data_IF_785208984190
#
_entry.id   IF_785208984190
#
_cell.length_a   1.000
_cell.length_b   1.000
_cell.length_c   1.000
_cell.angle_alpha   90.00
_cell.angle_beta   90.00
_cell.angle_gamma   90.00
#
_symmetry.space_group_name_H-M   'P 1'
#
loop_
_entity.id
_entity.type
_entity.pdbx_description
1 polymer ?
#
# COMPACT_ATOMS: atom_id res chain seq x y z
N UNK A 1 10.96 48.24 -5.72
CA UNK A 1 11.46 46.86 -6.73
C UNK A 1 12.36 46.25 -5.03
N UNK A 2 11.82 45.27 -4.48
CA UNK A 2 12.83 44.42 -3.54
C UNK A 2 13.47 43.32 -4.20
N UNK A 3 14.50 43.19 -3.70
CA UNK A 3 15.25 42.45 -4.35
C UNK A 3 15.44 41.02 -3.63
N UNK A 4 15.59 40.19 -4.68
CA UNK A 4 14.98 38.64 -4.34
C UNK A 4 16.20 37.60 -3.68
N UNK A 5 17.31 38.49 -3.23
CA UNK A 5 18.41 37.68 -2.75
C UNK A 5 19.07 37.84 -1.17
N UNK A 6 18.70 37.41 -0.56
CA UNK A 6 18.56 37.47 1.33
C UNK A 6 18.47 36.00 1.45
N UNK A 7 19.38 35.50 0.91
CA UNK A 7 20.18 34.40 1.79
C UNK A 7 20.38 34.61 2.74
N UNK A 8 19.64 34.05 3.84
CA UNK A 8 20.06 33.80 5.45
C UNK A 8 21.23 33.05 5.50
N UNK A 9 22.11 33.04 6.23
CA UNK A 9 23.21 32.16 6.53
C UNK A 9 22.35 30.65 6.93
N UNK A 10 22.57 29.92 6.56
CA UNK A 10 22.14 27.94 7.38
C UNK A 10 23.30 27.71 8.48
N UNK A 11 22.52 28.40 9.71
CA UNK A 11 23.28 27.77 11.06
C UNK A 11 23.19 26.64 11.02
N UNK A 12 24.77 25.93 10.85
CA UNK A 12 25.17 24.85 10.82
C UNK A 12 24.83 24.07 12.54
N UNK A 13 23.69 23.16 12.62
CA UNK A 13 23.76 22.84 13.82
C UNK A 13 25.03 21.98 14.25
N UNK A 14 25.81 21.58 15.15
CA UNK A 14 26.69 20.87 15.95
C UNK A 14 25.92 19.36 15.69
N UNK A 15 27.26 18.70 15.53
CA UNK A 15 27.18 17.23 14.75
C UNK A 15 27.45 16.51 16.35
N UNK A 16 26.11 15.99 16.43
CA UNK A 16 25.39 15.09 17.70
C UNK A 16 26.68 13.71 18.05
N UNK A 17 27.64 14.05 19.15
CA UNK A 17 28.77 13.17 19.19
C UNK A 17 28.33 12.09 19.91
N UNK A 18 27.75 10.40 18.83
CA UNK A 18 27.15 9.21 19.52
C UNK A 18 28.60 8.89 20.41
N UNK A 19 28.13 8.18 21.42
CA UNK A 19 28.82 7.55 22.74
C UNK A 19 29.50 5.81 21.83
N UNK A 20 30.22 5.18 22.39
CA UNK A 20 30.49 3.76 21.69
C UNK A 20 29.91 2.49 21.45
N UNK A 21 28.87 2.53 22.59
CA UNK A 21 26.99 2.34 22.81
C UNK A 21 26.33 2.35 21.68
N UNK A 22 26.05 4.07 21.04
CA UNK A 22 25.37 4.30 20.02
C UNK A 22 25.66 3.86 18.92
N UNK A 23 27.44 3.49 18.42
CA UNK A 23 27.50 3.44 17.36
C UNK A 23 27.86 1.78 17.35
N UNK A 24 27.74 1.23 18.13
CA UNK A 24 27.24 -0.29 17.58
C UNK A 24 25.81 -1.06 17.54
N UNK A 25 24.89 -0.01 18.32
CA UNK A 25 23.51 -0.37 18.08
C UNK A 25 23.16 0.48 16.67
N UNK A 26 24.11 1.87 16.28
CA UNK A 26 23.90 1.70 14.56
C UNK A 26 24.65 1.28 13.87
N UNK A 27 25.22 0.29 14.02
CA UNK A 27 26.04 -0.68 13.30
C UNK A 27 24.93 -2.03 12.92
N UNK A 28 24.12 -2.28 14.20
CA UNK A 28 23.53 -3.36 13.89
C UNK A 28 22.16 -3.02 13.43
N UNK A 29 21.69 -1.93 13.52
CA UNK A 29 20.13 -1.91 13.17
C UNK A 29 20.50 -1.02 11.40
N UNK A 30 21.59 -0.71 11.25
CA UNK A 30 22.46 -0.53 9.63
C UNK A 30 22.33 -1.88 8.85
N UNK A 31 22.89 -3.23 10.05
CA UNK A 31 22.62 -4.65 9.11
C UNK A 31 21.68 -5.10 9.13
N UNK A 32 20.48 -5.14 9.94
CA UNK A 32 19.05 -5.48 9.77
C UNK A 32 18.75 -4.81 8.74
N UNK A 33 18.68 -3.08 8.41
CA UNK A 33 17.99 -2.85 7.41
C UNK A 33 19.08 -2.83 6.13
N UNK A 34 20.23 -3.34 5.89
CA UNK A 34 20.53 -4.05 4.84
C UNK A 34 19.73 -5.21 4.12
N UNK A 35 19.76 -6.09 5.08
CA UNK A 35 19.26 -7.54 5.06
C UNK A 35 17.53 -7.39 4.74
N UNK A 36 16.69 -6.18 5.30
CA UNK A 36 15.39 -6.40 4.72
C UNK A 36 15.54 -5.65 3.34
N UNK A 37 16.30 -4.82 3.03
CA UNK A 37 16.15 -4.16 1.61
C UNK A 37 16.73 -5.43 0.75
N UNK A 38 17.37 -6.10 0.96
CA UNK A 38 18.08 -7.37 -0.20
C UNK A 38 16.51 -8.29 -0.17
N UNK A 39 16.10 -8.73 0.74
CA UNK A 39 14.96 -9.59 0.74
C UNK A 39 13.64 -8.54 0.59
N UNK A 40 13.74 -7.69 -0.03
CA UNK A 40 12.73 -6.41 -0.36
C UNK A 40 12.86 -6.92 -2.15
N UNK A 41 14.32 -6.82 -1.86
CA UNK A 41 14.57 -6.81 -3.60
C UNK A 41 14.47 -8.26 -4.22
N UNK A 42 14.77 -9.42 -3.68
CA UNK A 42 14.38 -9.99 -3.90
C UNK A 42 12.79 -10.92 -4.33
N UNK A 43 12.07 -10.16 -3.02
CA UNK A 43 10.38 -10.65 -3.17
C UNK A 43 10.40 -9.63 -4.70
N UNK A 44 10.44 -8.36 -4.58
CA UNK A 44 9.93 -7.47 -5.57
C UNK A 44 10.60 -8.28 -7.17
N UNK A 45 11.97 -9.25 -6.88
CA UNK A 45 12.45 -10.09 -8.19
C UNK A 45 11.29 -10.82 -8.61
N UNK A 46 11.21 -11.69 -7.51
CA UNK A 46 10.37 -13.22 -7.10
C UNK A 46 8.74 -13.25 -8.16
N UNK A 47 8.07 -11.52 -7.82
CA UNK A 47 6.76 -11.05 -8.29
C UNK A 47 6.38 -11.48 -9.82
N UNK A 48 5.67 -12.07 -10.27
CA UNK A 48 4.80 -12.07 -11.51
C UNK A 48 4.49 -11.19 -12.21
N UNK A 49 4.77 -11.12 -13.67
CA UNK A 49 4.30 -9.88 -14.54
C UNK A 49 2.84 -9.10 -13.99
N UNK A 50 2.84 -8.15 -14.19
CA UNK A 50 1.83 -7.04 -13.62
C UNK A 50 0.53 -7.64 -14.34
N UNK A 51 -0.06 -7.48 -14.02
CA UNK A 51 -1.56 -7.95 -14.89
C UNK A 51 -1.73 -7.34 -15.79
N UNK A 52 -1.97 -7.48 -17.08
CA UNK A 52 -2.43 -7.20 -18.26
C UNK A 52 -3.94 -6.62 -18.32
N UNK A 53 -3.83 -4.95 -18.17
CA UNK A 53 -5.12 -4.84 -18.46
C UNK A 53 -5.53 -4.56 -20.01
N UNK A 54 -6.85 -5.60 -20.42
CA UNK A 54 -7.52 -5.74 -21.49
C UNK A 54 -7.30 -7.03 -22.41
N UNK A 55 -7.36 -8.12 -21.67
CA UNK A 55 -7.24 -9.41 -21.87
C UNK A 55 -8.43 -9.96 -21.99
N UNK A 56 -9.24 -9.46 -20.75
CA UNK A 56 -10.92 -9.40 -20.93
C UNK A 56 -11.15 -8.06 -19.88
N UNK A 57 -12.97 -8.04 -20.02
CA UNK A 57 -13.34 -7.34 -19.31
C UNK A 57 -13.32 -8.18 -17.57
N UNK A 58 -12.61 -7.78 -17.02
CA UNK A 58 -12.46 -8.20 -15.38
C UNK A 58 -13.26 -7.05 -14.43
N UNK A 59 -14.41 -7.49 -14.21
CA UNK A 59 -15.49 -6.91 -13.47
C UNK A 59 -15.31 -7.95 -11.65
N UNK A 60 -15.70 -7.34 -10.32
CA UNK A 60 -15.33 -7.82 -9.37
C UNK A 60 -17.08 -8.72 -8.99
N UNK A 61 -17.11 -9.75 -8.89
CA UNK A 61 -18.34 -10.23 -8.48
C UNK A 61 -19.40 -9.16 -7.46
N UNK A 62 -20.43 -9.22 -7.56
CA UNK A 62 -20.79 -8.63 -6.70
C UNK A 62 -20.92 -8.38 -5.61
N UNK A 63 -20.91 -7.94 -4.49
CA UNK A 63 -20.59 -7.94 -2.73
C UNK A 63 -18.96 -8.27 -2.47
N UNK A 64 -18.15 -8.05 -3.37
CA UNK A 64 -16.76 -8.12 -3.17
C UNK A 64 -16.20 -6.42 -2.53
N UNK A 65 -15.71 -6.91 -1.67
CA UNK A 65 -14.73 -5.61 -0.97
C UNK A 65 -13.80 -5.33 -1.73
N UNK A 66 -14.00 -4.15 -2.27
CA UNK A 66 -12.98 -3.33 -3.00
C UNK A 66 -11.84 -2.03 -2.01
N UNK A 67 -10.90 -1.54 -3.25
CA UNK A 67 -10.23 -0.32 -2.44
C UNK A 67 -9.33 0.20 -3.97
N UNK A 68 -8.94 1.09 -3.61
CA UNK A 68 -8.35 1.83 -4.51
C UNK A 68 -6.86 1.87 -4.27
N UNK A 69 -6.24 1.82 -5.80
CA UNK A 69 -4.64 1.21 -5.71
C UNK A 69 -3.46 2.77 -4.42
N UNK A 70 -4.07 3.58 -4.65
CA UNK A 70 -3.49 4.51 -3.66
C UNK A 70 -3.89 4.18 -2.18
N UNK A 71 -4.73 3.91 -1.88
CA UNK A 71 -5.32 2.86 -0.51
C UNK A 71 -4.41 1.67 0.26
N UNK A 72 -4.34 0.53 -1.06
CA UNK A 72 -3.68 -0.05 -0.95
C UNK A 72 -2.28 0.20 -0.22
N UNK A 73 -1.79 0.87 -1.05
CA UNK A 73 -0.55 0.86 -1.33
C UNK A 73 0.07 1.79 0.03
N UNK A 74 -0.61 2.43 0.62
CA UNK A 74 -0.63 3.24 2.10
C UNK A 74 -1.01 2.11 3.44
N UNK A 75 -2.25 1.26 3.26
CA UNK A 75 -2.46 0.60 4.28
C UNK A 75 -2.09 -0.27 4.87
N UNK A 76 -1.34 -1.02 3.25
CA UNK A 76 -0.63 -2.24 3.52
C UNK A 76 0.97 -2.11 3.64
N UNK A 77 1.43 -1.23 3.21
CA UNK A 77 3.03 -1.00 2.78
C UNK A 77 3.22 -1.63 1.65
N UNK A 78 2.28 -1.77 0.66
CA UNK A 78 2.82 -2.15 -0.52
C UNK A 78 3.23 -1.88 -1.42
N UNK A 79 3.70 -2.04 -2.72
CA UNK A 79 4.21 -1.29 -3.78
C UNK A 79 3.58 -1.01 -4.77
N UNK A 80 3.94 -0.01 -5.58
CA UNK A 80 3.12 0.03 -7.21
C UNK A 80 2.81 -1.38 -7.75
N UNK A 81 4.41 -1.87 -7.45
CA UNK A 81 4.84 -3.22 -8.75
C UNK A 81 3.88 -4.40 -7.69
N UNK A 82 3.83 -4.28 -6.98
CA UNK A 82 3.50 -5.97 -6.32
C UNK A 82 1.79 -5.39 -6.08
N UNK A 83 1.22 -4.17 -6.02
CA UNK A 83 -0.24 -3.93 -6.29
C UNK A 83 -0.94 -4.11 -7.91
N UNK A 84 0.05 -4.17 -8.49
CA UNK A 84 -0.43 -4.20 -10.02
C UNK A 84 -0.02 -5.96 -10.37
N UNK A 85 -0.12 -6.76 -9.66
CA UNK A 85 0.16 -8.02 -10.08
C UNK A 85 -1.10 -9.00 -9.70
N UNK A 86 -1.99 -8.11 -9.53
CA UNK A 86 -3.47 -8.45 -9.37
C UNK A 86 -4.10 -8.43 -10.05
N UNK A 87 -5.40 -8.67 -10.07
CA UNK A 87 -6.96 -8.55 -10.79
C UNK A 87 -7.25 -7.06 -9.83
N UNK A 88 -7.71 -6.61 -11.33
CA UNK A 88 -7.92 -5.38 -11.04
C UNK A 88 -8.90 -4.53 -11.82
N UNK A 89 -10.28 -3.90 -11.26
CA UNK A 89 -10.98 -3.62 -12.27
C UNK A 89 -10.57 -1.93 -12.68
N UNK A 90 -11.09 -1.45 -13.95
CA UNK A 90 -11.13 0.02 -13.97
C UNK A 90 -12.36 0.57 -14.61
N UNK A 91 -12.74 1.27 -14.30
CA UNK A 91 -14.15 2.40 -14.52
C UNK A 91 -13.55 3.00 -15.89
N UNK A 92 -14.67 2.94 -17.24
CA UNK A 92 -13.84 3.50 -18.53
C UNK A 92 -14.11 5.39 -18.38
N UNK A 93 -13.04 5.63 -18.92
CA UNK A 93 -13.08 7.22 -18.39
C UNK A 93 -12.61 8.13 -17.08
N UNK A 94 -12.30 6.60 -16.27
CA UNK A 94 -11.55 7.27 -14.95
C UNK A 94 -10.49 6.74 -14.72
N UNK A 95 -8.96 7.37 -14.20
CA UNK A 95 -7.68 6.75 -13.40
C UNK A 95 -7.80 5.75 -12.43
N UNK A 96 -9.30 5.44 -12.02
CA UNK A 96 -9.17 4.69 -10.86
C UNK A 96 -9.44 3.65 -11.25
N UNK A 97 -8.63 2.85 -10.22
CA UNK A 97 -8.22 0.93 -10.85
C UNK A 97 -8.77 0.61 -8.96
N UNK A 98 -9.32 -0.35 -9.53
CA UNK A 98 -10.26 -1.14 -7.94
C UNK A 98 -9.44 -2.59 -7.66
N UNK A 99 -8.57 -2.83 -6.46
CA UNK A 99 -8.65 -4.13 -6.54
C UNK A 99 -9.24 -4.75 -5.08
N UNK A 100 -9.29 -6.19 -5.12
CA UNK A 100 -10.37 -6.74 -4.11
C UNK A 100 -9.36 -6.28 -2.73
N UNK A 101 -10.16 -6.50 -1.68
CA UNK A 101 -9.19 -6.11 -0.05
C UNK A 101 -8.90 -8.38 0.22
N UNK A 102 -9.43 -8.85 -0.49
CA UNK A 102 -8.92 -10.21 0.17
C UNK A 102 -7.72 -10.82 -0.64
N UNK A 103 -7.68 -10.52 -1.75
CA UNK A 103 -6.29 -10.08 -2.89
C UNK A 103 -5.53 -9.36 -1.97
N UNK A 104 -5.73 -7.98 -1.85
CA UNK A 104 -4.39 -7.32 -0.58
C UNK A 104 -3.87 -7.68 0.08
N UNK A 105 -5.16 -8.44 0.92
CA UNK A 105 -4.70 -9.04 2.53
C UNK A 105 -4.01 -10.15 2.08
N UNK A 106 -4.14 -10.84 1.27
CA UNK A 106 -3.22 -12.20 0.87
C UNK A 106 -2.10 -11.58 0.19
N UNK A 107 -1.73 -11.04 -0.44
CA UNK A 107 -0.40 -10.32 -1.18
C UNK A 107 0.39 -9.61 0.41
N UNK A 108 -0.19 -9.11 1.57
CA UNK A 108 0.24 -8.68 2.56
C UNK A 108 1.10 -9.67 3.50
N UNK A 109 -0.19 -10.69 3.21
CA UNK A 109 0.10 -12.16 4.10
C UNK A 109 1.74 -13.02 3.75
N UNK A 110 1.77 -13.03 2.54
CA UNK A 110 2.60 -13.27 1.39
C UNK A 110 4.16 -12.54 1.13
N UNK A 111 3.93 -11.33 1.85
CA UNK A 111 5.23 -10.37 1.65
C UNK A 111 5.73 -10.52 3.53
N UNK A 112 4.94 -10.58 4.12
CA UNK A 112 5.09 -11.25 5.59
C UNK A 112 5.99 -12.23 5.48
N UNK A 113 5.45 -13.39 5.66
CA UNK A 113 5.86 -14.91 5.71
C UNK A 113 7.49 -14.59 4.69
N UNK A 114 7.37 -14.16 3.65
CA UNK A 114 8.62 -13.96 2.93
C UNK A 114 9.62 -13.19 3.79
N UNK A 115 9.70 -12.18 5.05
CA UNK A 115 9.97 -11.51 5.23
C UNK A 115 10.62 -10.48 5.34
N UNK A 116 9.88 -9.58 3.63
CA UNK A 116 9.88 -8.63 3.05
C UNK A 116 9.35 -7.41 4.20
N UNK A 117 8.37 -7.75 4.73
CA UNK A 117 7.88 -6.93 6.06
C UNK A 117 7.61 -7.78 7.50
N UNK A 118 7.68 -6.56 8.19
CA UNK A 118 7.91 -6.81 9.75
C UNK A 118 6.77 -6.52 10.17
N UNK A 119 6.00 -6.12 10.06
CA UNK A 119 4.59 -6.51 10.70
C UNK A 119 3.65 -6.25 9.82
N UNK A 120 2.51 -6.83 10.08
CA UNK A 120 1.39 -6.80 9.32
C UNK A 120 0.02 -5.49 9.93
N UNK A 121 0.87 -4.62 10.32
CA UNK A 121 -0.85 -3.63 11.43
C UNK A 121 -0.68 -2.53 9.94
N UNK A 122 -2.28 -2.47 10.10
CA UNK A 122 -2.44 -1.32 8.97
C UNK A 122 -2.40 0.16 8.95
N UNK A 123 -1.87 1.04 8.68
CA UNK A 123 -1.29 2.06 8.34
C UNK A 123 -2.94 3.21 7.67
N UNK A 124 -3.20 3.29 8.95
CA UNK A 124 -3.77 4.56 8.65
C UNK A 124 -5.47 4.63 8.44
N UNK A 125 -6.26 5.23 7.36
CA UNK A 125 -7.74 4.86 7.14
C UNK A 125 -7.84 4.10 6.25
N UNK A 126 -8.88 2.96 6.52
CA UNK A 126 -9.08 2.49 5.12
C UNK A 126 -10.31 2.72 4.50
N UNK A 127 -10.24 3.11 3.39
CA UNK A 127 -11.49 3.31 2.35
C UNK A 127 -11.88 1.90 1.96
N UNK A 128 -13.13 1.48 2.16
CA UNK A 128 -13.45 0.02 1.60
C UNK A 128 -14.92 0.11 1.13
N UNK A 129 -14.91 0.17 -0.30
CA UNK A 129 -16.19 0.21 -1.16
C UNK A 129 -16.66 -1.09 -1.19
N UNK A 130 -17.84 -1.30 -1.71
CA UNK A 130 -18.87 -3.11 -2.18
C UNK A 130 -18.65 -2.92 -3.40
N UNK A 131 -18.38 -3.62 -4.60
CA UNK A 131 -19.21 -3.66 -5.46
C UNK A 131 -20.97 -4.29 -5.78
N UNK A 132 -21.64 -3.55 -6.39
CA UNK A 132 -23.01 -4.00 -6.79
C UNK A 132 -22.86 -4.63 -8.14
N UNK A 133 -24.09 -4.71 -8.31
CA UNK A 133 -24.39 -5.66 -9.73
C UNK A 133 -25.21 -4.27 -10.49
N UNK A 134 -25.04 -3.33 -10.61
CA UNK A 134 -25.85 -2.19 -11.10
C UNK A 134 -25.74 -2.25 -12.64
N UNK A 135 -26.56 -2.66 -12.91
CA UNK A 135 -26.44 -3.13 -14.53
C UNK A 135 -27.09 -1.44 -15.58
N UNK A 136 -27.73 -0.75 -14.99
CA UNK A 136 -27.87 0.42 -15.58
C UNK A 136 -27.09 1.37 -16.07
N UNK A 137 -28.02 1.93 -16.93
CA UNK A 137 -27.25 3.43 -18.29
C UNK A 137 -26.25 4.25 -17.47
N UNK A 138 -26.67 4.46 -15.87
CA UNK A 138 -25.72 5.36 -15.04
C UNK A 138 -24.91 4.82 -14.45
N UNK A 139 -23.24 4.74 -14.74
CA UNK A 139 -22.68 3.92 -14.30
C UNK A 139 -21.62 4.43 -13.56
N UNK A 140 -22.46 5.83 -12.64
CA UNK A 140 -21.66 6.40 -11.93
C UNK A 140 -21.75 5.62 -10.41
N UNK A 141 -22.19 4.62 -10.05
CA UNK A 141 -22.16 3.56 -8.80
C UNK A 141 -22.06 2.31 -8.98
N UNK A 142 -21.39 1.57 -9.51
CA UNK A 142 -20.66 -0.14 -9.44
C UNK A 142 -20.21 -0.02 -8.18
N UNK A 143 -19.85 1.37 -7.50
CA UNK A 143 -19.35 0.72 -6.04
C UNK A 143 -19.76 1.74 -4.87
N UNK A 144 -20.64 0.57 -3.64
CA UNK A 144 -20.73 1.75 -2.71
C UNK A 144 -20.02 1.60 -1.57
N UNK A 145 -19.64 3.14 -0.92
CA UNK A 145 -18.71 3.02 -0.03
C UNK A 145 -19.32 2.26 1.46
N UNK A 146 -18.56 1.38 1.54
CA UNK A 146 -19.26 1.11 2.90
C UNK A 146 -18.52 1.70 4.28
N UNK A 147 -17.43 1.95 5.08
CA UNK A 147 -16.89 2.39 5.76
C UNK A 147 -15.53 3.05 5.88
N UNK A 148 -15.03 3.89 6.66
CA UNK A 148 -13.66 4.78 6.94
C UNK A 148 -13.50 3.40 7.95
N UNK A 149 -12.49 2.57 7.96
CA UNK A 149 -11.53 2.24 9.02
C UNK A 149 -10.61 2.92 9.52
N UNK A 150 -10.41 3.69 10.56
CA UNK A 150 -9.77 4.35 11.50
C UNK A 150 -8.80 2.77 12.01
N UNK A 151 -7.14 3.29 12.55
CA UNK A 151 -6.35 2.56 13.15
C UNK A 151 -6.62 1.53 14.72
N UNK A 152 -8.17 1.84 14.91
CA UNK A 152 -8.42 1.57 16.23
C UNK A 152 -9.82 0.18 16.45
N UNK A 153 -9.67 -0.34 15.64
CA UNK A 153 -10.45 -1.63 15.40
C UNK A 153 -9.99 -2.78 15.46
N UNK A 154 -10.22 -3.54 16.96
CA UNK A 154 -10.00 -4.71 16.86
C UNK A 154 -10.96 -5.49 16.11
N UNK A 155 -10.55 -6.46 14.63
CA UNK A 155 -11.23 -7.10 14.18
C UNK A 155 -11.62 -8.48 15.10
N UNK A 156 -12.71 -8.55 15.24
CA UNK A 156 -13.57 -10.07 15.50
C UNK A 156 -13.50 -10.68 14.68
N UNK A 157 -13.02 -12.08 14.58
CA UNK A 157 -13.30 -12.97 13.60
C UNK A 157 -14.79 -13.56 13.83
N UNK A 158 -15.29 -13.52 12.70
CA UNK A 158 -16.38 -14.36 12.58
C UNK A 158 -16.09 -15.08 11.24
N UNK A 159 -15.81 -16.32 11.53
CA UNK A 159 -15.91 -17.56 10.19
C UNK A 159 -16.92 -17.55 10.00
N UNK A 160 -17.85 -18.00 9.06
CA UNK A 160 -19.00 -18.98 9.51
C UNK A 160 -19.22 -19.86 7.76
#
# INVERSE_FOLDING_TARGET
MSCAYRTEPVVKRPKKVLTESEKEDAKFERAVNKMLKETRGEWEAALPKPWEEGATTFRHPAGTHVMFKSDAKKAFNLTEREVLTLPHESIPASPKTYFALADIRALQQRKFVAGALLDTDLKGQLRVLKSTTNTGRRCKANFVCLYDYGPNVCMGLTVS
#
